data_IF_079177273386
#
_entry.id   IF_079177273386
#
_cell.length_a   1.000
_cell.length_b   1.000
_cell.length_c   1.000
_cell.angle_alpha   90.00
_cell.angle_beta   90.00
_cell.angle_gamma   90.00
#
_symmetry.space_group_name_H-M   'P 1'
#
loop_
_entity.id
_entity.type
_entity.pdbx_description
1 polymer ?
#
# COMPACT_ATOMS: atom_id res chain seq x y z
N UNK A 1 -48.18 -29.21 -0.45
CA UNK A 1 -48.19 -28.06 -0.87
C UNK A 1 -48.27 -27.30 -0.19
N UNK A 2 -49.00 -26.68 0.57
CA UNK A 2 -49.00 -25.50 1.18
C UNK A 2 -48.66 -25.70 2.41
N UNK A 3 -47.54 -26.50 3.17
CA UNK A 3 -46.90 -26.96 4.17
C UNK A 3 -45.32 -26.00 3.92
N UNK A 4 -44.93 -26.97 2.43
CA UNK A 4 -43.78 -26.86 2.01
C UNK A 4 -43.41 -25.55 1.95
N UNK A 5 -44.60 -24.77 1.16
CA UNK A 5 -44.30 -23.57 0.77
C UNK A 5 -44.39 -22.71 1.81
N UNK A 6 -44.59 -22.37 3.00
CA UNK A 6 -44.49 -22.32 4.62
C UNK A 6 -43.16 -22.68 4.88
N UNK A 7 -42.74 -23.67 4.92
CA UNK A 7 -41.50 -23.88 5.65
C UNK A 7 -39.96 -23.24 4.61
N UNK A 8 -40.45 -22.98 3.02
CA UNK A 8 -39.41 -22.52 2.22
C UNK A 8 -39.26 -20.99 2.97
N UNK A 9 -40.92 -20.46 2.62
CA UNK A 9 -40.59 -19.00 3.20
C UNK A 9 -40.29 -18.83 4.67
N UNK A 10 -40.64 -19.38 5.41
CA UNK A 10 -40.10 -19.21 7.29
C UNK A 10 -38.35 -19.37 6.60
N UNK A 11 -37.69 -20.60 6.54
CA UNK A 11 -36.02 -20.53 5.83
C UNK A 11 -35.69 -19.21 5.42
N UNK A 12 -36.27 -18.79 4.12
CA UNK A 12 -36.20 -17.37 3.26
C UNK A 12 -35.70 -16.20 4.41
N UNK A 13 -37.12 -15.87 5.33
CA UNK A 13 -37.07 -15.15 5.93
C UNK A 13 -35.94 -14.96 7.07
N UNK A 14 -35.21 -16.40 7.62
CA UNK A 14 -34.12 -16.55 8.25
C UNK A 14 -32.69 -16.64 7.91
N UNK A 15 -32.67 -16.39 6.05
CA UNK A 15 -31.55 -16.04 5.71
C UNK A 15 -31.76 -14.58 5.36
N UNK A 16 -32.44 -14.12 5.00
CA UNK A 16 -33.10 -12.61 4.88
C UNK A 16 -32.57 -11.77 5.89
N UNK A 17 -33.36 -12.42 7.06
CA UNK A 17 -32.72 -11.74 8.50
C UNK A 17 -31.06 -11.99 8.92
N UNK A 18 -30.22 -12.80 8.62
CA UNK A 18 -29.17 -13.34 8.95
C UNK A 18 -28.27 -12.25 7.98
N UNK A 19 -28.49 -12.38 6.65
CA UNK A 19 -27.38 -11.57 5.91
C UNK A 19 -27.58 -9.81 6.15
N UNK A 20 -28.76 -9.31 6.20
CA UNK A 20 -29.09 -8.27 6.47
C UNK A 20 -28.78 -7.90 7.82
N UNK A 21 -28.08 -8.72 8.98
CA UNK A 21 -27.67 -8.27 9.89
C UNK A 21 -26.30 -8.69 9.91
N UNK A 22 -25.68 -9.48 8.88
CA UNK A 22 -24.26 -9.23 8.44
C UNK A 22 -23.75 -7.83 7.83
N UNK A 23 -24.40 -7.25 6.87
CA UNK A 23 -24.52 -6.39 6.35
C UNK A 23 -25.24 -5.11 6.50
N UNK A 24 -26.53 -4.53 7.82
CA UNK A 24 -26.11 -3.53 8.41
C UNK A 24 -25.21 -3.33 9.34
N UNK A 25 -24.48 -4.50 10.18
CA UNK A 25 -23.75 -4.49 11.27
C UNK A 25 -22.64 -3.58 10.38
N UNK A 26 -21.82 -3.83 8.83
CA UNK A 26 -20.91 -3.98 8.22
C UNK A 26 -20.89 -2.31 8.25
N UNK A 27 -22.11 -2.30 7.71
CA UNK A 27 -22.41 -0.64 7.27
C UNK A 27 -23.00 0.13 7.86
N UNK A 28 -23.04 0.21 9.40
CA UNK A 28 -22.89 0.79 10.70
C UNK A 28 -21.72 1.50 10.98
N UNK A 29 -20.59 0.45 10.49
CA UNK A 29 -19.41 0.77 10.96
C UNK A 29 -18.55 1.38 10.04
N UNK A 30 -19.02 1.55 8.58
CA UNK A 30 -18.87 2.63 7.78
C UNK A 30 -19.02 4.17 7.80
N UNK A 31 -20.44 3.80 8.57
CA UNK A 31 -21.00 5.48 9.17
C UNK A 31 -19.86 6.33 9.85
N UNK A 32 -19.30 5.93 10.65
CA UNK A 32 -18.35 6.26 11.88
C UNK A 32 -17.41 6.57 10.99
N UNK A 33 -17.09 6.21 9.91
CA UNK A 33 -15.55 6.56 9.52
C UNK A 33 -16.13 7.73 8.72
N UNK A 34 -17.38 7.89 8.24
CA UNK A 34 -17.68 9.18 7.18
C UNK A 34 -17.51 10.56 7.92
N UNK A 35 -18.11 11.02 9.48
CA UNK A 35 -17.95 11.45 10.04
C UNK A 35 -16.77 12.33 10.22
N UNK A 36 -15.78 11.86 10.20
CA UNK A 36 -14.20 11.41 10.62
C UNK A 36 -13.22 12.47 9.24
N UNK A 37 -13.23 11.66 8.16
CA UNK A 37 -12.65 11.66 6.80
C UNK A 37 -12.87 12.91 6.56
N UNK A 38 -14.23 13.53 6.25
CA UNK A 38 -14.57 15.05 6.04
C UNK A 38 -15.32 14.55 4.38
N UNK A 39 -16.03 15.59 4.53
CA UNK A 39 -17.38 16.13 3.68
C UNK A 39 -17.13 15.94 1.99
N UNK A 40 -15.76 15.16 1.25
CA UNK A 40 -15.81 15.08 0.39
C UNK A 40 -16.24 13.78 -0.40
N UNK A 41 -17.45 13.31 0.00
CA UNK A 41 -17.36 11.69 -0.63
C UNK A 41 -18.66 11.41 -0.49
N UNK A 42 -19.62 11.48 -1.84
CA UNK A 42 -20.56 10.96 -1.95
C UNK A 42 -21.03 10.29 -3.05
N UNK A 43 -20.01 9.59 -3.81
CA UNK A 43 -20.35 8.61 -4.76
C UNK A 43 -19.98 7.64 -4.74
N UNK A 44 -20.54 6.69 -3.52
CA UNK A 44 -19.65 5.13 -3.25
C UNK A 44 -20.60 4.05 -3.93
N UNK A 45 -19.99 3.12 -4.62
CA UNK A 45 -20.85 1.96 -5.12
C UNK A 45 -20.73 0.90 -4.25
N UNK A 46 -19.75 0.95 -3.32
CA UNK A 46 -18.76 -0.46 -2.96
C UNK A 46 -18.65 -0.60 -0.61
N UNK A 47 -19.35 0.52 -0.32
CA UNK A 47 -19.32 1.68 0.61
C UNK A 47 -17.74 2.46 1.21
N UNK A 48 -17.83 3.33 2.25
CA UNK A 48 -16.66 3.98 2.91
C UNK A 48 -15.49 3.27 3.09
N UNK A 49 -15.66 1.91 3.72
CA UNK A 49 -14.68 1.71 3.92
C UNK A 49 -13.67 0.98 3.36
N UNK A 50 -14.05 0.18 2.54
CA UNK A 50 -13.09 -0.05 1.44
C UNK A 50 -12.78 0.34 0.22
N UNK A 51 -13.47 1.93 -0.10
CA UNK A 51 -12.96 2.98 -0.76
C UNK A 51 -11.97 3.85 0.27
N UNK A 52 -12.30 3.85 1.22
CA UNK A 52 -10.90 4.47 2.67
C UNK A 52 -9.69 3.68 2.28
N UNK A 53 -10.16 2.15 2.29
CA UNK A 53 -8.97 1.20 2.53
C UNK A 53 -8.33 1.32 0.92
N UNK A 54 -8.82 1.27 -0.38
CA UNK A 54 -8.28 2.09 -1.54
C UNK A 54 -7.26 3.13 -1.45
N UNK A 55 -7.95 4.33 -0.86
CA UNK A 55 -7.15 5.46 -0.66
C UNK A 55 -5.72 4.87 0.07
N UNK A 56 -6.29 4.39 1.27
CA UNK A 56 -5.06 4.24 1.73
C UNK A 56 -3.91 3.45 1.40
N UNK A 57 -4.70 2.32 0.49
CA UNK A 57 -3.31 1.21 -0.24
C UNK A 57 -2.61 2.15 -1.45
N UNK A 58 -3.38 2.95 -2.04
CA UNK A 58 -2.80 3.91 -2.59
C UNK A 58 -1.56 5.04 -2.25
N UNK A 59 -2.03 5.02 -1.26
CA UNK A 59 -0.81 6.30 -0.63
C UNK A 59 0.32 5.30 -0.18
N UNK A 60 0.03 4.39 0.85
CA UNK A 60 1.11 3.21 1.13
C UNK A 60 2.17 2.82 -0.14
N UNK A 61 1.16 2.42 -1.31
CA UNK A 61 1.66 2.16 -2.65
C UNK A 61 2.62 2.97 -2.88
N UNK A 62 2.33 4.34 -3.18
CA UNK A 62 2.84 5.34 -4.01
C UNK A 62 4.20 5.63 -2.84
N UNK A 63 4.03 5.79 -1.45
CA UNK A 63 5.31 5.55 -0.28
C UNK A 63 6.01 4.82 -0.67
N UNK A 64 5.84 3.36 -0.88
CA UNK A 64 6.59 2.04 -1.41
C UNK A 64 7.65 2.65 -2.70
N UNK A 65 6.98 2.84 -3.82
CA UNK A 65 7.81 3.24 -4.38
C UNK A 65 8.62 4.19 -4.30
N UNK A 66 8.15 5.21 -3.80
CA UNK A 66 9.08 6.68 -3.41
C UNK A 66 10.22 6.01 -2.87
N UNK A 67 10.19 5.33 -2.06
CA UNK A 67 11.07 4.73 -1.04
C UNK A 67 12.36 3.69 -1.84
N UNK A 68 11.93 2.77 -2.98
CA UNK A 68 12.33 2.17 -4.22
C UNK A 68 12.97 2.83 -4.62
N UNK A 69 12.77 4.03 -5.01
CA UNK A 69 13.38 5.28 -6.08
C UNK A 69 14.47 5.39 -5.38
N UNK A 70 13.92 6.42 -3.76
CA UNK A 70 14.82 7.20 -3.21
C UNK A 70 16.17 5.91 -2.82
N UNK A 71 16.02 4.64 -2.72
CA UNK A 71 17.04 3.95 -2.23
C UNK A 71 18.63 3.78 -4.00
N UNK A 72 17.26 3.22 -4.38
CA UNK A 72 17.90 3.66 -6.07
C UNK A 72 19.09 4.69 -6.50
N UNK A 73 18.45 5.98 -6.11
CA UNK A 73 19.36 6.82 -6.06
C UNK A 73 20.38 7.22 -5.36
N UNK A 74 20.03 6.96 -4.40
CA UNK A 74 21.25 6.74 -2.86
C UNK A 74 22.41 5.78 -3.50
N UNK A 75 21.96 4.50 -4.00
CA UNK A 75 23.01 3.33 -4.94
C UNK A 75 23.88 4.05 -6.04
N UNK A 76 22.74 4.71 -6.97
CA UNK A 76 24.06 4.96 -7.74
C UNK A 76 24.93 6.38 -7.58
N UNK A 77 24.12 7.47 -6.70
CA UNK A 77 24.89 8.51 -5.94
C UNK A 77 26.35 7.75 -4.88
N UNK A 78 26.49 6.90 -4.66
CA UNK A 78 27.30 6.10 -3.63
C UNK A 78 28.20 5.17 -5.10
N UNK A 79 27.68 4.88 -6.48
CA UNK A 79 28.79 4.44 -7.60
C UNK A 79 29.42 5.46 -7.95
N UNK A 80 28.10 6.77 -7.72
CA UNK A 80 29.24 7.41 -8.56
C UNK A 80 30.45 8.51 -7.95
N UNK A 81 30.07 8.59 -6.41
CA UNK A 81 30.93 8.76 -5.63
C UNK A 81 32.33 8.12 -5.47
N UNK A 82 32.05 6.62 -5.55
CA UNK A 82 33.13 5.70 -5.43
C UNK A 82 34.02 5.62 -6.51
N UNK A 83 33.56 6.03 -7.92
CA UNK A 83 34.64 5.97 -9.10
C UNK A 83 35.19 7.31 -9.72
N UNK A 84 34.50 8.35 -9.01
CA UNK A 84 35.43 9.79 -8.37
C UNK A 84 36.13 9.35 -7.92
N UNK A 85 36.05 9.30 -6.31
CA UNK A 85 37.36 8.83 -5.40
C UNK A 85 38.42 8.26 -5.86
N UNK A 86 38.09 7.05 -6.35
CA UNK A 86 38.94 6.36 -6.90
C UNK A 86 40.10 6.65 -7.72
N UNK A 87 39.73 7.59 -8.95
CA UNK A 87 40.17 8.27 -9.82
C UNK A 87 41.15 9.52 -8.95
N UNK A 88 41.06 9.52 -8.05
CA UNK A 88 41.89 10.69 -6.84
C UNK A 88 42.79 9.47 -6.60
N UNK A 89 42.97 8.17 -6.07
CA UNK A 89 43.82 7.14 -5.52
C UNK A 89 43.00 7.17 -4.16
N UNK A 90 41.89 7.53 -3.66
CA UNK A 90 41.52 7.07 -2.47
C UNK A 90 40.88 5.71 -2.31
N UNK A 91 41.37 5.11 -1.41
CA UNK A 91 41.20 3.58 -1.21
C UNK A 91 40.21 3.09 -0.48
N UNK A 92 40.07 4.13 0.74
CA UNK A 92 38.94 4.26 1.93
C UNK A 92 38.21 5.11 1.92
N UNK A 93 37.14 5.70 1.14
CA UNK A 93 35.73 6.26 0.85
C UNK A 93 35.14 6.22 1.80
N UNK A 94 34.71 5.21 2.80
CA UNK A 94 34.13 4.79 3.57
C UNK A 94 34.29 5.76 5.35
N UNK A 95 35.63 5.91 5.40
CA UNK A 95 36.35 6.52 6.19
C UNK A 95 35.59 8.21 6.02
N UNK A 96 35.64 8.59 4.84
CA UNK A 96 35.12 9.97 4.54
C UNK A 96 33.91 9.99 4.71
N UNK A 97 32.64 9.27 3.98
CA UNK A 97 31.22 9.23 4.69
C UNK A 97 31.35 9.33 5.44
N UNK A 98 32.00 8.73 6.43
CA UNK A 98 31.75 8.59 7.99
C UNK A 98 31.80 9.78 8.95
N UNK A 99 32.95 11.08 7.86
CA UNK A 99 33.22 12.16 8.78
C UNK A 99 34.56 11.67 9.74
N UNK A 100 35.09 10.31 9.49
CA UNK A 100 36.18 10.20 10.71
C UNK A 100 37.60 10.60 10.70
N UNK A 101 37.47 11.39 9.83
CA UNK A 101 39.04 11.91 8.93
C UNK A 101 39.34 12.87 7.92
N UNK A 102 40.33 13.58 7.97
CA UNK A 102 40.22 14.58 7.00
C UNK A 102 40.48 14.73 5.69
N UNK A 103 39.63 15.11 4.68
CA UNK A 103 39.70 14.84 3.70
C UNK A 103 41.41 14.89 2.90
N UNK A 104 42.48 16.00 3.07
CA UNK A 104 43.77 16.33 2.75
C UNK A 104 44.88 14.81 3.52
N UNK A 105 43.85 13.96 4.35
CA UNK A 105 44.81 12.92 4.50
C UNK A 105 44.46 11.76 3.44
N UNK A 106 43.55 11.66 2.87
CA UNK A 106 43.25 10.43 1.74
C UNK A 106 43.82 10.81 0.23
N UNK A 107 44.15 12.08 -0.09
CA UNK A 107 44.26 12.51 -1.61
C UNK A 107 46.07 12.83 -1.39
N UNK A 108 46.83 12.39 -2.56
CA UNK A 108 47.81 12.75 -2.39
C UNK A 108 47.90 13.18 -3.96
N UNK A 109 48.11 14.71 -4.47
CA UNK A 109 47.75 15.33 -5.67
C UNK A 109 49.06 15.00 -6.62
N UNK A 110 50.03 14.63 -5.88
CA UNK A 110 50.85 14.17 -6.73
C UNK A 110 50.84 12.58 -7.11
N UNK A 111 50.07 11.69 -6.88
CA UNK A 111 49.56 10.37 -6.89
C UNK A 111 48.73 10.22 -8.19
N UNK A 112 48.21 11.25 -9.04
CA UNK A 112 47.01 11.10 -9.20
C UNK A 112 47.46 11.12 -11.00
N UNK A 113 47.00 9.50 -11.62
CA UNK A 113 47.24 9.31 -12.92
C UNK A 113 45.95 10.51 -13.81
N UNK A 114 46.56 11.28 -14.58
CA UNK A 114 45.65 12.30 -15.10
C UNK A 114 44.98 11.86 -16.47
N UNK A 115 45.81 10.43 -16.91
CA UNK A 115 45.08 9.78 -17.94
C UNK A 115 43.63 8.87 -17.53
N UNK A 116 44.31 8.18 -16.15
CA UNK A 116 42.98 7.63 -15.67
C UNK A 116 41.91 8.71 -14.87
N UNK A 117 42.41 9.77 -14.43
CA UNK A 117 41.23 10.48 -13.70
C UNK A 117 40.06 10.86 -15.41
N UNK A 118 41.02 11.50 -16.46
CA UNK A 118 40.28 11.83 -17.33
C UNK A 118 39.46 10.85 -17.91
N UNK A 119 39.64 9.65 -18.11
CA UNK A 119 38.81 8.34 -18.42
C UNK A 119 38.21 8.22 -17.72
N UNK A 120 38.05 8.16 -16.30
CA UNK A 120 36.72 7.80 -15.05
C UNK A 120 36.12 8.56 -15.28
N UNK A 121 36.31 10.44 -15.36
CA UNK A 121 35.40 11.27 -15.36
C UNK A 121 34.52 10.58 -16.61
N UNK A 122 34.89 11.01 -17.94
CA UNK A 122 33.89 10.52 -19.26
C UNK A 122 33.07 9.48 -18.81
N UNK A 123 33.50 8.70 -18.37
CA UNK A 123 32.58 7.25 -18.12
C UNK A 123 32.12 7.85 -16.99
N UNK A 124 32.14 8.27 -16.29
CA UNK A 124 30.83 9.07 -14.90
C UNK A 124 30.17 9.33 -15.42
N UNK A 125 30.44 10.77 -16.70
CA UNK A 125 29.74 11.49 -16.98
C UNK A 125 28.82 11.41 -18.02
N UNK A 126 29.11 10.18 -19.14
CA UNK A 126 28.55 9.40 -19.99
C UNK A 126 27.45 8.39 -19.51
N UNK A 127 27.96 7.72 -18.33
CA UNK A 127 27.35 6.47 -18.28
C UNK A 127 26.13 6.26 -16.76
N UNK A 128 27.48 7.30 -16.35
CA UNK A 128 26.32 6.80 -14.56
C UNK A 128 25.33 8.11 -14.34
N UNK A 129 26.13 9.26 -14.31
CA UNK A 129 25.32 10.72 -14.04
C UNK A 129 24.22 10.74 -14.77
N UNK A 130 23.89 10.53 -16.33
CA UNK A 130 22.69 10.27 -16.68
C UNK A 130 21.74 9.71 -15.92
N UNK A 131 21.67 8.32 -15.84
CA UNK A 131 21.01 7.27 -14.65
C UNK A 131 20.49 8.40 -13.62
N UNK A 132 21.74 8.68 -13.08
CA UNK A 132 21.42 8.90 -11.19
C UNK A 132 20.44 10.21 -11.47
N UNK A 133 20.98 11.02 -12.25
CA UNK A 133 19.97 12.12 -12.62
C UNK A 133 17.85 11.82 -13.35
N UNK A 134 18.20 10.94 -14.00
CA UNK A 134 16.74 10.28 -14.06
C UNK A 134 16.27 9.98 -13.19
N UNK A 135 16.76 9.36 -11.93
CA UNK A 135 16.30 8.60 -10.77
C UNK A 135 16.00 9.57 -9.86
N UNK A 136 16.72 10.65 -9.54
CA UNK A 136 16.56 12.11 -9.13
C UNK A 136 15.59 12.58 -9.55
N UNK A 137 14.95 12.73 -10.61
CA UNK A 137 13.92 13.41 -11.26
C UNK A 137 12.34 12.27 -11.13
N UNK A 138 12.75 11.03 -11.15
CA UNK A 138 11.72 10.05 -11.07
C UNK A 138 11.14 9.73 -9.67
N UNK A 139 11.82 10.14 -8.69
CA UNK A 139 11.80 10.27 -7.24
C UNK A 139 10.73 11.34 -6.85
N UNK A 140 11.55 12.60 -7.40
CA UNK A 140 10.85 13.99 -7.08
C UNK A 140 9.98 13.97 -7.51
N UNK A 141 9.55 13.36 -8.48
CA UNK A 141 8.05 13.25 -8.90
C UNK A 141 7.06 12.42 -8.11
N UNK A 142 7.49 11.13 -7.62
CA UNK A 142 6.58 10.64 -6.83
C UNK A 142 6.43 11.07 -5.66
N UNK A 143 7.29 12.09 -5.43
CA UNK A 143 7.24 12.90 -3.86
C UNK A 143 6.34 13.67 -3.97
N UNK A 144 5.69 14.47 -5.07
CA UNK A 144 4.82 15.89 -4.98
C UNK A 144 3.86 15.12 -5.54
N UNK A 145 3.23 13.65 -5.84
CA UNK A 145 2.33 13.23 -6.01
C UNK A 145 2.18 12.55 -4.86
N UNK A 146 2.89 11.89 -3.81
CA UNK A 146 2.36 11.50 -2.80
C UNK A 146 2.35 12.57 -2.14
N UNK A 147 3.06 14.11 -1.67
CA UNK A 147 2.58 15.02 -1.40
C UNK A 147 1.05 15.80 -1.66
N UNK A 148 -0.02 15.06 -2.41
CA UNK A 148 -0.81 15.57 -2.83
C UNK A 148 -2.41 15.06 -1.75
N UNK A 149 -1.17 13.47 -1.43
CA UNK A 149 -2.76 12.82 -1.00
C UNK A 149 -2.42 12.44 0.66
N UNK A 150 -0.99 12.73 0.90
CA UNK A 150 -0.45 11.79 2.05
C UNK A 150 -1.05 12.27 3.41
N UNK A 151 -2.02 13.51 3.20
CA UNK A 151 -2.40 14.17 4.47
C UNK A 151 -3.36 13.28 5.07
N UNK A 152 -4.20 12.66 4.07
CA UNK A 152 -5.05 11.71 4.50
C UNK A 152 -4.81 10.53 5.88
N UNK A 153 -3.42 10.44 5.43
CA UNK A 153 -3.03 9.02 6.45
C UNK A 153 -2.50 9.70 7.80
N UNK A 154 -2.69 11.27 8.13
CA UNK A 154 -2.28 11.88 8.93
C UNK A 154 -1.16 11.35 9.87
N UNK A 155 -0.19 11.09 9.54
CA UNK A 155 1.50 10.21 9.41
C UNK A 155 2.18 11.31 9.93
N UNK A 156 2.87 11.66 11.43
CA UNK A 156 3.85 12.51 11.19
C UNK A 156 5.17 11.09 11.07
N UNK A 157 4.79 10.44 10.89
CA UNK A 157 6.41 8.97 10.47
C UNK A 157 6.75 10.07 8.83
N UNK A 158 5.36 10.21 8.19
CA UNK A 158 5.38 10.73 6.97
C UNK A 158 6.24 11.78 6.03
N UNK A 159 5.48 12.79 7.76
CA UNK A 159 5.96 14.02 7.03
C UNK A 159 7.21 14.40 7.87
N UNK A 160 7.76 13.36 8.28
CA UNK A 160 9.46 13.75 9.02
C UNK A 160 9.90 13.14 7.86
N UNK A 161 9.63 12.18 6.94
CA UNK A 161 9.85 11.22 5.87
C UNK A 161 10.03 11.89 4.65
N UNK A 162 9.24 12.82 4.25
CA UNK A 162 9.26 13.81 3.15
C UNK A 162 10.03 15.19 3.47
N UNK A 163 9.82 15.69 4.46
CA UNK A 163 10.81 16.54 4.81
C UNK A 163 11.90 16.22 4.90
N UNK A 164 12.82 14.83 5.28
CA UNK A 164 14.06 14.65 4.55
C UNK A 164 14.35 14.70 3.35
N UNK A 165 13.84 13.81 2.16
CA UNK A 165 14.04 13.66 1.62
C UNK A 165 13.83 15.38 0.22
N UNK A 166 13.05 16.58 0.98
CA UNK A 166 12.87 17.26 0.61
C UNK A 166 14.59 18.43 0.93
N UNK A 167 15.19 18.09 2.06
CA UNK A 167 16.63 18.66 2.47
C UNK A 167 17.25 17.64 1.81
N UNK A 168 17.38 16.29 1.12
CA UNK A 168 18.58 16.15 0.45
C UNK A 168 18.37 16.33 -1.32
N UNK A 169 16.67 16.78 -1.27
CA UNK A 169 16.45 17.27 -3.20
C UNK A 169 17.72 18.72 -3.11
N UNK A 170 18.03 19.38 -2.33
CA UNK A 170 18.61 20.53 -2.29
C UNK A 170 20.33 20.06 -2.04
N UNK A 171 20.77 18.68 -1.43
CA UNK A 171 21.99 18.37 -1.52
C UNK A 171 22.47 18.12 -2.83
N UNK A 172 21.23 16.98 -3.66
CA UNK A 172 21.59 16.67 -4.63
C UNK A 172 21.62 18.13 -5.91
N UNK A 173 21.10 19.21 -5.72
CA UNK A 173 20.91 20.23 -6.19
C UNK A 173 22.40 20.69 -6.31
N UNK A 174 23.14 21.17 -5.50
CA UNK A 174 24.24 20.92 -5.04
C UNK A 174 25.78 20.42 -5.52
N UNK A 175 25.47 19.09 -5.42
CA UNK A 175 26.21 18.00 -6.10
C UNK A 175 26.32 18.21 -7.42
N UNK A 176 24.87 17.87 -7.99
CA UNK A 176 24.56 18.36 -9.26
C UNK A 176 25.39 19.65 -10.20
N UNK A 177 25.21 20.68 -9.74
CA UNK A 177 26.31 21.64 -9.78
C UNK A 177 27.78 21.93 -9.87
N UNK A 178 28.23 21.10 -8.69
CA UNK A 178 29.17 20.94 -8.87
C UNK A 178 30.22 19.72 -10.00
N UNK A 179 29.26 18.70 -10.16
CA UNK A 179 29.59 17.45 -11.28
C UNK A 179 29.89 18.13 -12.32
N UNK A 180 28.80 19.22 -12.59
CA UNK A 180 28.81 19.91 -14.08
C UNK A 180 30.42 20.47 -14.13
N UNK A 181 30.20 21.17 -13.37
CA UNK A 181 31.49 22.35 -13.11
C UNK A 181 33.05 21.51 -13.08
N UNK A 182 33.03 20.73 -12.25
CA UNK A 182 34.17 19.49 -12.74
C UNK A 182 34.51 18.94 -14.24
N UNK A 183 33.29 18.00 -14.57
CA UNK A 183 33.41 17.32 -16.08
C UNK A 183 33.87 19.12 -17.11
N UNK A 184 33.12 19.92 -16.75
CA UNK A 184 33.81 21.15 -17.83
C UNK A 184 35.29 21.63 -17.81
N UNK A 185 35.92 21.32 -16.18
CA UNK A 185 37.06 21.77 -15.97
C UNK A 185 37.76 20.60 -16.41
N UNK A 186 37.91 19.48 -16.40
CA UNK A 186 38.35 18.16 -17.05
C UNK A 186 38.61 17.91 -18.49
N UNK A 187 37.49 18.71 -19.22
CA UNK A 187 37.32 18.80 -20.71
C UNK A 187 38.11 20.06 -21.38
N UNK A 188 38.28 21.06 -20.19
CA UNK A 188 39.11 22.10 -20.71
C UNK A 188 40.22 22.47 -20.20
N UNK A 189 40.90 21.07 -19.80
CA UNK A 189 41.96 20.22 -19.27
C UNK A 189 42.94 21.57 -18.39
N UNK A 190 42.10 21.92 -17.35
CA UNK A 190 42.22 22.48 -16.24
C UNK A 190 43.66 22.06 -15.36
N UNK A 191 44.47 23.33 -14.90
CA UNK A 191 45.39 22.43 -13.66
C UNK A 191 44.74 21.50 -12.81
N UNK A 192 45.84 20.35 -12.32
CA UNK A 192 45.34 19.54 -11.30
C UNK A 192 45.01 20.31 -10.07
N UNK A 193 45.60 21.23 -9.76
CA UNK A 193 44.71 22.30 -8.63
C UNK A 193 43.73 22.42 -8.44
N UNK A 194 42.67 23.03 -9.88
CA UNK A 194 41.41 23.58 -9.85
C UNK A 194 40.85 21.53 -9.95
N UNK A 195 41.00 20.81 -10.29
CA UNK A 195 40.64 19.61 -9.95
C UNK A 195 40.54 18.91 -8.88
N UNK A 196 41.87 19.19 -7.96
CA UNK A 196 41.87 18.73 -6.37
C UNK A 196 40.47 19.38 -5.79
N UNK A 197 40.60 20.93 -5.99
CA UNK A 197 39.67 21.82 -5.33
C UNK A 197 37.96 21.53 -5.73
N UNK A 198 37.77 21.12 -6.99
CA UNK A 198 36.62 20.75 -7.35
C UNK A 198 36.37 19.17 -6.80
N UNK A 199 37.07 18.83 -6.70
CA UNK A 199 36.71 17.27 -6.37
C UNK A 199 36.33 17.30 -4.60
N UNK A 200 37.61 18.18 -3.76
CA UNK A 200 37.46 18.27 -2.50
C UNK A 200 36.14 18.71 -2.01
N UNK A 201 35.65 20.08 -2.71
CA UNK A 201 33.92 20.21 -2.85
C UNK A 201 32.90 18.98 -3.13
N UNK A 202 32.90 18.43 -3.25
CA UNK A 202 32.22 17.10 -4.46
C UNK A 202 32.11 16.19 -3.70
N UNK A 203 33.48 15.66 -2.88
CA UNK A 203 33.64 14.79 -1.69
C UNK A 203 32.59 15.49 0.20
N UNK A 204 33.57 16.39 -0.03
CA UNK A 204 32.16 17.26 1.18
C UNK A 204 30.84 17.50 0.97
N UNK A 205 30.34 17.68 -0.05
CA UNK A 205 29.24 17.36 0.08
C UNK A 205 28.32 16.23 -0.22
N UNK A 206 28.76 15.03 -0.60
CA UNK A 206 28.94 13.82 -0.52
C UNK A 206 28.65 12.96 1.16
N UNK A 207 29.38 13.92 1.48
CA UNK A 207 29.89 13.01 3.17
C UNK A 207 28.35 14.00 3.74
N UNK A 208 28.48 15.15 3.12
CA UNK A 208 27.14 15.70 4.00
C UNK A 208 25.81 14.97 3.01
N UNK A 209 25.76 14.76 2.58
CA UNK A 209 24.50 13.82 2.09
C UNK A 209 24.28 12.31 2.69
N UNK A 210 25.37 11.87 2.96
CA UNK A 210 25.89 10.70 3.93
C UNK A 210 25.44 10.73 4.80
N UNK A 211 25.39 11.72 5.57
CA UNK A 211 24.95 12.13 6.84
C UNK A 211 23.55 12.07 6.82
N UNK A 212 22.65 13.09 6.52
CA UNK A 212 21.50 13.01 5.91
C UNK A 212 20.97 11.94 5.77
N UNK A 213 21.35 10.92 4.98
CA UNK A 213 20.57 9.73 4.68
C UNK A 213 20.81 8.36 6.12
N UNK A 214 22.39 8.98 6.81
CA UNK A 214 22.16 8.27 8.20
C UNK A 214 21.69 8.72 9.29
N UNK A 215 21.05 10.02 9.37
CA UNK A 215 19.87 10.49 10.39
C UNK A 215 18.42 10.12 10.09
N UNK A 216 17.97 10.18 8.88
CA UNK A 216 16.53 9.39 8.29
C UNK A 216 17.14 7.91 8.71
N UNK A 217 17.81 7.32 8.35
CA UNK A 217 18.31 5.84 8.46
C UNK A 217 17.98 5.35 9.73
N UNK A 218 18.66 6.03 10.88
CA UNK A 218 18.37 6.06 12.13
C UNK A 218 17.02 6.65 12.86
N UNK A 219 16.18 7.36 12.20
CA UNK A 219 15.14 7.80 12.76
C UNK A 219 14.50 6.61 12.39
N UNK A 220 14.65 5.90 10.96
CA UNK A 220 13.52 5.21 10.80
C UNK A 220 13.98 3.87 11.36
N UNK A 221 15.28 3.45 11.79
CA UNK A 221 15.50 2.07 12.85
C UNK A 221 15.00 2.43 14.03
N UNK A 222 14.86 3.91 14.81
CA UNK A 222 13.78 4.12 15.64
C UNK A 222 12.33 3.55 15.64
N UNK A 223 11.95 4.18 14.71
CA UNK A 223 10.39 3.63 14.86
C UNK A 223 10.29 2.27 14.22
N UNK A 224 11.03 1.65 13.37
CA UNK A 224 10.84 0.42 12.89
C UNK A 224 11.30 -0.88 13.75
N UNK A 225 12.32 -0.66 14.98
CA UNK A 225 12.73 -1.36 16.01
C UNK A 225 13.86 -1.64 15.47
N UNK A 226 15.00 -2.47 16.72
CA UNK A 226 15.92 -3.07 16.62
C UNK A 226 16.47 -4.17 15.63
N UNK A 227 15.41 -4.37 14.63
CA UNK A 227 14.83 -5.21 13.87
C UNK A 227 16.12 -5.86 12.46
N UNK A 228 16.62 -4.41 12.36
CA UNK A 228 17.45 -4.27 11.22
C UNK A 228 18.71 -3.24 11.17
N UNK A 229 20.26 -3.76 11.38
CA UNK A 229 20.92 -2.78 10.83
C UNK A 229 21.09 -1.80 9.93
N UNK A 230 20.90 -0.84 9.92
CA UNK A 230 20.70 0.34 9.39
C UNK A 230 21.30 1.06 8.96
N UNK A 231 22.90 0.01 8.78
CA UNK A 231 24.06 1.30 7.81
C UNK A 231 23.58 1.39 6.66
N UNK A 232 24.62 2.69 5.75
CA UNK A 232 24.89 2.64 4.76
C UNK A 232 24.62 1.78 3.84
N UNK A 233 25.71 0.80 4.55
CA UNK A 233 25.94 -0.71 3.53
C UNK A 233 24.51 -2.03 3.40
N UNK A 234 23.72 -1.48 4.09
CA UNK A 234 22.70 -2.46 4.40
C UNK A 234 21.13 -1.26 3.81
N UNK A 235 21.08 -0.42 3.21
CA UNK A 235 19.81 0.34 2.75
C UNK A 235 18.85 -0.77 2.31
N UNK A 236 19.31 -1.51 1.74
CA UNK A 236 18.42 -2.48 0.70
C UNK A 236 17.55 -3.30 1.99
N UNK A 237 17.70 -3.20 3.24
CA UNK A 237 16.92 -4.14 4.20
C UNK A 237 15.59 -3.23 3.96
N UNK A 238 15.74 -2.19 4.00
CA UNK A 238 14.72 -0.81 4.03
C UNK A 238 13.73 -1.01 2.86
N UNK A 239 14.10 -1.16 1.73
CA UNK A 239 13.37 -1.71 0.89
C UNK A 239 12.43 -3.15 0.88
N UNK A 240 12.81 -4.40 1.83
CA UNK A 240 12.29 -5.32 1.58
C UNK A 240 11.14 -4.94 2.40
N UNK A 241 11.50 -4.60 3.60
CA UNK A 241 10.31 -4.25 4.51
C UNK A 241 8.91 -3.08 4.17
N UNK A 242 9.44 -2.22 3.14
CA UNK A 242 8.61 -1.81 2.46
C UNK A 242 8.22 -2.08 1.64
N UNK A 243 8.52 -3.09 0.50
CA UNK A 243 7.68 -4.04 -0.12
C UNK A 243 7.29 -5.21 0.26
N UNK A 244 7.45 -5.61 1.55
CA UNK A 244 6.10 -6.30 2.02
C UNK A 244 5.08 -6.10 2.49
N UNK A 245 5.42 -4.82 3.13
CA UNK A 245 4.23 -4.18 3.67
C UNK A 245 3.11 -3.78 2.48
N UNK A 246 4.01 -3.09 1.28
CA UNK A 246 3.34 -2.82 0.34
C UNK A 246 2.05 -4.54 -0.12
N UNK A 247 3.25 -5.41 -0.23
CA UNK A 247 2.47 -6.67 -0.52
C UNK A 247 0.93 -7.25 -0.32
N UNK A 248 1.27 -6.90 2.19
CA UNK A 248 0.51 -7.54 2.16
C UNK A 248 -0.69 -6.48 2.58
N UNK A 249 -0.63 -5.27 2.43
CA UNK A 249 -1.42 -4.50 2.21
C UNK A 249 -2.55 -4.32 1.05
N UNK A 250 -1.53 -4.11 -0.09
CA UNK A 250 -2.58 -4.79 -1.67
C UNK A 250 -3.41 -5.88 -1.30
N UNK A 251 -3.07 -6.96 -0.48
CA UNK A 251 -3.79 -8.55 -0.75
C UNK A 251 -4.79 -8.24 0.30
N UNK A 252 -4.71 -7.22 1.36
CA UNK A 252 -5.87 -6.88 2.40
C UNK A 252 -6.62 -6.54 1.41
N UNK A 253 -6.87 -5.67 1.22
CA UNK A 253 -7.73 -3.97 0.35
C UNK A 253 -8.43 -4.82 -0.80
N UNK A 254 -7.57 -5.80 -1.43
CA UNK A 254 -8.05 -6.61 -2.53
C UNK A 254 -9.44 -7.39 -1.77
N UNK A 255 -8.92 -8.38 -0.95
CA UNK A 255 -9.20 -9.06 -0.33
C UNK A 255 -10.70 -9.00 0.36
N UNK A 256 -10.86 -7.81 1.22
CA UNK A 256 -11.87 -7.29 1.30
C UNK A 256 -13.18 -6.61 0.79
N UNK A 257 -12.52 -6.10 -0.24
CA UNK A 257 -13.08 -5.46 -1.36
C UNK A 257 -13.99 -6.67 -2.66
N UNK A 258 -13.36 -8.02 -2.70
CA UNK A 258 -13.94 -9.41 -2.76
C UNK A 258 -14.94 -9.97 -2.11
N UNK A 259 -14.88 -9.94 -0.75
CA UNK A 259 -15.63 -10.11 0.68
C UNK A 259 -16.91 -9.70 0.12
N UNK A 260 -17.06 -8.33 0.65
CA UNK A 260 -17.92 -7.32 0.15
C UNK A 260 -18.96 -7.76 -1.02
N UNK A 261 -18.27 -7.92 -1.98
CA UNK A 261 -18.85 -8.37 -3.63
C UNK A 261 -19.23 -9.47 -3.10
N UNK A 262 -18.81 -10.81 -2.73
CA UNK A 262 -19.16 -12.11 -2.73
C UNK A 262 -20.37 -12.01 -1.83
N UNK A 263 -19.85 -11.63 -0.73
CA UNK A 263 -21.32 -11.24 0.33
C UNK A 263 -22.35 -10.40 -0.21
N UNK A 264 -22.44 -9.77 -0.89
CA UNK A 264 -23.32 -9.45 -1.37
C UNK A 264 -24.20 -10.27 -2.90
N UNK A 265 -23.28 -11.02 -3.56
CA UNK A 265 -23.17 -11.65 -4.64
C UNK A 265 -24.55 -12.97 -4.31
N UNK A 266 -23.63 -13.42 -3.21
CA UNK A 266 -24.63 -14.43 -2.29
C UNK A 266 -25.83 -14.31 -2.14
N UNK A 267 -26.21 -13.24 -1.99
CA UNK A 267 -27.94 -12.84 -1.54
C UNK A 267 -28.61 -12.04 -2.57
N UNK A 268 -27.76 -11.42 -3.63
CA UNK A 268 -28.64 -10.62 -5.19
C UNK A 268 -29.15 -12.01 -5.56
N UNK A 269 -28.22 -13.05 -6.19
CA UNK A 269 -28.59 -14.00 -6.30
C UNK A 269 -29.88 -15.20 -6.25
N UNK A 270 -29.62 -15.23 -4.90
CA UNK A 270 -31.11 -15.41 -4.37
C UNK A 270 -32.79 -14.76 -4.65
N UNK A 271 -32.48 -13.45 -4.54
CA UNK A 271 -32.99 -12.58 -4.65
C UNK A 271 -33.73 -12.45 -5.98
N UNK A 272 -32.81 -12.39 -7.19
CA UNK A 272 -32.94 -12.34 -8.16
C UNK A 272 -33.50 -13.34 -8.80
N UNK A 273 -33.80 -14.44 -8.55
CA UNK A 273 -34.89 -15.41 -8.58
C UNK A 273 -35.91 -15.99 -8.14
N UNK A 274 -35.91 -14.97 -6.87
CA UNK A 274 -36.79 -14.52 -6.28
C UNK A 274 -38.33 -13.86 -6.91
N UNK A 275 -37.53 -12.74 -7.34
CA UNK A 275 -37.94 -11.50 -8.22
C UNK A 275 -38.24 -12.02 -10.11
N UNK A 276 -37.44 -12.72 -10.48
CA UNK A 276 -36.94 -12.76 -11.76
C UNK A 276 -36.43 -11.85 -12.09
N UNK A 277 -35.48 -11.16 -11.75
CA UNK A 277 -35.12 -9.87 -12.09
C UNK A 277 -33.51 -9.70 -11.19
N UNK A 278 -32.45 -9.65 -11.53
CA UNK A 278 -31.22 -8.86 -10.68
C UNK A 278 -31.61 -7.38 -10.13
N UNK A 279 -31.91 -6.52 -11.45
CA UNK A 279 -32.55 -5.32 -11.19
C UNK A 279 -33.28 -4.81 -10.50
N UNK A 280 -34.88 -5.64 -10.02
CA UNK A 280 -35.63 -5.80 -9.57
C UNK A 280 -35.42 -5.69 -8.04
N UNK A 281 -34.23 -7.29 -7.56
CA UNK A 281 -33.72 -7.50 -6.60
C UNK A 281 -32.91 -6.54 -5.73
N UNK A 282 -32.14 -5.81 -6.77
CA UNK A 282 -31.10 -4.36 -6.27
C UNK A 282 -31.82 -3.87 -5.54
N UNK A 283 -33.17 -3.41 -6.19
CA UNK A 283 -34.18 -2.34 -5.73
C UNK A 283 -34.89 -2.58 -4.49
N UNK A 284 -35.10 -3.89 -4.35
CA UNK A 284 -35.87 -4.34 -3.43
C UNK A 284 -34.74 -3.96 -2.15
N UNK A 285 -33.62 -4.62 -2.23
CA UNK A 285 -32.15 -4.81 -1.29
C UNK A 285 -31.87 -3.47 -0.51
N UNK A 286 -32.20 -2.33 -1.77
CA UNK A 286 -32.17 -1.34 -1.66
C UNK A 286 -32.98 -0.41 -0.80
N UNK A 287 -34.12 -0.70 -0.98
CA UNK A 287 -35.33 0.06 -0.57
C UNK A 287 -34.87 -0.51 0.75
N UNK A 288 -34.86 -1.81 0.89
CA UNK A 288 -35.06 -2.30 2.69
C UNK A 288 -33.69 -1.82 3.62
N UNK A 289 -32.71 -1.64 2.72
CA UNK A 289 -31.45 -0.30 3.56
C UNK A 289 -31.51 1.07 4.08
N UNK A 290 -32.57 1.31 3.05
CA UNK A 290 -33.65 2.89 3.50
C UNK A 290 -34.64 2.98 4.55
N UNK A 291 -35.15 1.17 4.72
CA UNK A 291 -35.99 1.67 5.83
C UNK A 291 -37.45 1.85 4.97
N UNK A 292 -37.43 2.02 3.68
CA UNK A 292 -38.78 1.96 2.78
C UNK A 292 -39.68 0.89 2.76
N UNK A 293 -39.19 -0.32 2.90
CA UNK A 293 -40.01 -1.36 2.94
C UNK A 293 -39.51 -2.27 4.24
N UNK A 294 -40.09 -3.39 4.64
CA UNK A 294 -40.21 -4.25 5.50
C UNK A 294 -39.36 -5.71 5.05
N UNK A 295 -38.66 -6.66 5.99
CA UNK A 295 -38.32 -7.88 5.82
C UNK A 295 -38.57 -8.90 4.70
N UNK A 296 -40.16 -8.78 5.63
CA UNK A 296 -41.08 -9.81 4.79
C UNK A 296 -41.64 -9.26 3.31
N UNK A 297 -41.27 -7.76 2.93
CA UNK A 297 -41.44 -7.44 1.85
C UNK A 297 -40.40 -7.90 0.48
N UNK A 298 -39.26 -8.44 0.67
CA UNK A 298 -38.14 -8.90 -0.03
C UNK A 298 -38.10 -10.33 -0.52
N UNK A 299 -39.28 -11.21 -0.10
CA UNK A 299 -39.58 -12.24 -0.57
C UNK A 299 -41.27 -12.16 -1.27
N UNK A 300 -41.23 -12.34 -2.43
CA UNK A 300 -42.47 -12.07 -3.58
C UNK A 300 -43.33 -12.81 -2.61
N UNK A 301 -45.16 -13.01 -3.10
CA UNK A 301 -45.62 -13.63 -2.70
C UNK A 301 -45.91 -15.12 -3.27
N UNK A 302 -45.44 -15.32 -4.46
CA UNK A 302 -45.47 -16.32 -5.48
C UNK A 302 -43.89 -16.19 -5.97
N UNK A 303 -43.08 -17.36 -6.14
CA UNK A 303 -42.04 -17.97 -7.20
C UNK A 303 -41.78 -19.21 -7.40
N UNK A 304 -40.81 -19.41 -8.03
CA UNK A 304 -40.52 -20.89 -8.66
C UNK A 304 -39.52 -21.57 -7.67
N UNK A 305 -40.18 -22.52 -7.02
CA UNK A 305 -38.96 -23.64 -6.21
C UNK A 305 -37.96 -24.54 -7.18
N UNK A 306 -37.84 -24.25 -8.31
CA UNK A 306 -37.18 -25.10 -8.75
C UNK A 306 -35.94 -24.06 -9.44
N UNK A 307 -36.35 -22.86 -9.85
CA UNK A 307 -35.45 -21.91 -10.18
C UNK A 307 -35.05 -21.19 -8.41
N UNK A 308 -35.14 -21.33 -7.69
CA UNK A 308 -34.85 -20.92 -6.09
C UNK A 308 -33.97 -22.22 -5.80
N UNK A 309 -33.83 -23.46 -6.23
CA UNK A 309 -33.24 -24.64 -5.83
C UNK A 309 -31.63 -24.55 -6.73
N UNK A 310 -31.95 -23.95 -7.98
CA UNK A 310 -30.86 -23.45 -9.02
C UNK A 310 -30.29 -22.28 -8.86
N UNK A 311 -30.82 -21.34 -8.10
CA UNK A 311 -29.92 -20.20 -7.65
C UNK A 311 -29.22 -20.68 -6.10
N UNK A 312 -29.71 -21.45 -5.31
CA UNK A 312 -29.16 -21.85 -3.97
C UNK A 312 -27.67 -22.42 -4.52
N UNK A 313 -27.74 -23.36 -6.19
CA UNK A 313 -26.07 -23.84 -6.13
C UNK A 313 -25.46 -22.77 -6.39
N UNK A 314 -25.97 -21.35 -7.20
CA UNK A 314 -24.81 -20.32 -7.21
C UNK A 314 -24.63 -19.45 -6.08
N UNK A 315 -25.57 -19.70 -5.40
CA UNK A 315 -25.18 -18.91 -3.63
C UNK A 315 -24.18 -19.35 -3.31
N UNK A 316 -24.15 -20.65 -3.20
CA UNK A 316 -23.22 -21.45 -2.47
C UNK A 316 -21.92 -21.51 -2.81
N UNK A 317 -21.93 -21.45 -4.08
CA UNK A 317 -20.27 -21.04 -4.90
C UNK A 317 -19.92 -19.60 -4.05
N UNK A 318 -20.73 -18.86 -4.17
CA UNK A 318 -20.07 -17.40 -3.79
C UNK A 318 -19.87 -17.64 -2.10
N UNK A 319 -20.67 -18.39 -1.26
CA UNK A 319 -20.61 -18.40 0.22
C UNK A 319 -19.22 -19.26 0.12
N UNK A 320 -18.36 -20.39 -0.70
CA UNK A 320 -17.70 -20.79 -0.44
C UNK A 320 -16.43 -19.70 -0.96
N UNK A 321 -16.46 -18.46 -1.85
CA UNK A 321 -15.38 -17.55 -1.94
C UNK A 321 -15.20 -17.14 -1.18
N UNK A 322 -16.11 -16.70 -0.43
CA UNK A 322 -16.41 -15.79 0.75
C UNK A 322 -15.52 -16.26 2.01
N UNK A 323 -15.66 -17.78 2.71
CA UNK A 323 -14.81 -18.01 3.38
C UNK A 323 -13.81 -18.35 3.46
N UNK A 324 -13.30 -18.36 1.92
CA UNK A 324 -11.81 -18.45 1.27
C UNK A 324 -11.14 -16.95 1.70
N UNK A 325 -11.71 -16.49 1.16
CA UNK A 325 -11.36 -14.88 1.55
C UNK A 325 -11.31 -14.07 2.40
N UNK A 326 -12.24 -13.98 3.72
CA UNK A 326 -12.54 -14.18 4.68
C UNK A 326 -11.07 -14.90 5.40
N UNK A 327 -10.82 -16.15 5.19
CA UNK A 327 -9.26 -16.59 5.57
C UNK A 327 -8.15 -16.12 5.17
N UNK A 328 -8.25 -15.53 4.15
CA UNK A 328 -7.10 -14.50 3.67
C UNK A 328 -6.81 -13.14 4.42
N UNK A 329 -8.40 -12.37 4.56
CA UNK A 329 -8.34 -11.18 5.79
C UNK A 329 -7.84 -11.53 7.11
N UNK A 330 -8.04 -12.55 7.49
CA UNK A 330 -7.56 -12.65 8.99
C UNK A 330 -6.03 -12.67 8.78
N UNK A 331 -5.33 -13.98 8.30
CA UNK A 331 -4.39 -14.43 7.60
C UNK A 331 -3.33 -12.54 7.51
N UNK A 332 -3.92 -11.97 6.74
CA UNK A 332 -3.10 -10.48 6.98
C UNK A 332 -3.22 -9.28 7.62
N UNK A 333 -4.13 -9.18 8.27
CA UNK A 333 -4.70 -7.84 9.32
C UNK A 333 -3.85 -7.88 9.51
N UNK A 334 -2.79 -8.32 10.49
CA UNK A 334 -1.59 -8.17 11.02
C UNK A 334 -0.99 -6.93 10.67
N UNK A 335 -0.63 -7.17 9.42
CA UNK A 335 0.01 -6.06 8.69
C UNK A 335 -0.53 -4.83 8.53
N UNK A 336 -2.04 -4.93 8.78
CA UNK A 336 -2.69 -3.50 8.80
C UNK A 336 -2.05 -2.71 9.78
N UNK A 337 -2.01 -3.67 11.39
CA UNK A 337 -1.46 -3.05 12.40
C UNK A 337 -0.14 -2.82 12.79
N UNK A 338 1.01 -3.41 11.83
CA UNK A 338 2.45 -3.60 11.86
C UNK A 338 2.19 -1.73 10.94
N UNK A 339 1.84 -1.80 9.55
CA UNK A 339 1.59 -0.55 9.34
C UNK A 339 1.70 0.81 9.54
N UNK A 340 0.41 0.52 10.63
CA UNK A 340 -0.75 1.67 11.27
C UNK A 340 0.69 1.85 12.46
N UNK A 341 1.10 1.49 13.45
CA UNK A 341 2.43 1.31 14.11
C UNK A 341 3.27 2.32 13.52
N UNK A 342 4.26 1.63 12.15
CA UNK A 342 5.35 1.87 11.69
C UNK A 342 5.06 3.82 11.04
N UNK A 343 3.88 3.47 11.02
CA UNK A 343 3.40 5.05 10.28
C UNK A 343 3.11 6.27 11.26
N UNK A 344 2.81 5.38 12.79
CA UNK A 344 1.88 6.29 13.47
C UNK A 344 1.27 6.96 12.96
N UNK A 345 -0.24 6.11 12.06
CA UNK A 345 -1.29 6.31 11.51
C UNK A 345 -2.63 6.17 12.67
N UNK A 346 -2.67 7.15 12.98
CA UNK A 346 -4.52 7.27 13.30
C UNK A 346 -5.60 6.46 12.63
N UNK A 347 -5.35 7.09 11.05
CA UNK A 347 -6.29 6.04 9.92
C UNK A 347 -5.97 5.17 9.82
N UNK A 348 -5.12 3.84 9.80
CA UNK A 348 -4.73 2.98 9.81
C UNK A 348 -4.89 2.05 10.80
N UNK A 349 -4.77 2.60 11.91
CA UNK A 349 -5.26 2.04 13.19
C UNK A 349 -6.73 1.58 13.47
N UNK A 350 -7.36 3.26 12.70
CA UNK A 350 -8.98 2.64 12.86
C UNK A 350 -9.43 1.74 11.94
N UNK A 351 -8.85 1.91 11.13
CA UNK A 351 -8.94 0.99 9.94
C UNK A 351 -9.12 -0.60 10.45
N UNK A 352 -7.91 -0.67 11.09
CA UNK A 352 -7.79 -2.31 11.76
C UNK A 352 -8.55 -2.65 12.59
N UNK A 353 -8.85 -1.70 13.90
CA UNK A 353 -10.15 -1.84 14.73
C UNK A 353 -11.25 -2.31 14.24
N UNK A 354 -11.82 -1.43 13.09
CA UNK A 354 -13.17 -1.95 12.48
C UNK A 354 -12.82 -2.89 11.86
N UNK A 355 -11.81 -3.50 10.87
CA UNK A 355 -11.85 -4.87 10.45
C UNK A 355 -11.67 -5.63 10.93
N UNK A 356 -11.26 -5.76 12.32
CA UNK A 356 -11.44 -6.63 13.06
C UNK A 356 -12.74 -6.87 13.76
N UNK A 357 -13.19 -6.05 13.57
CA UNK A 357 -14.84 -5.81 14.27
C UNK A 357 -15.50 -6.61 13.15
N UNK A 358 -15.48 -6.80 11.89
CA UNK A 358 -15.85 -7.29 10.79
C UNK A 358 -15.74 -8.27 10.67
N UNK A 359 -14.50 -8.59 10.88
CA UNK A 359 -14.15 -10.22 10.94
C UNK A 359 -14.89 -10.57 12.41
N UNK A 360 -15.13 -10.30 13.27
CA UNK A 360 -16.26 -11.54 14.29
C UNK A 360 -17.41 -11.04 13.71
N UNK A 361 -17.57 -10.39 13.19
CA UNK A 361 -19.83 -9.79 12.89
C UNK A 361 -19.53 -11.43 11.78
N UNK A 362 -18.55 -11.85 10.70
CA UNK A 362 -18.80 -12.96 9.43
C UNK A 362 -18.54 -13.94 10.23
N UNK A 363 -17.59 -14.08 11.25
CA UNK A 363 -17.36 -15.49 11.99
C UNK A 363 -18.62 -15.70 12.80
N UNK A 364 -19.48 -14.67 13.50
CA UNK A 364 -20.18 -14.72 14.55
C UNK A 364 -22.18 -15.31 13.38
N UNK A 365 -21.85 -14.72 12.42
CA UNK A 365 -23.20 -14.89 11.44
C UNK A 365 -22.90 -15.96 10.37
N UNK A 366 -21.86 -15.48 9.40
CA UNK A 366 -21.75 -15.99 8.35
C UNK A 366 -21.97 -17.82 8.47
N UNK A 367 -21.24 -18.87 9.38
CA UNK A 367 -21.57 -19.95 9.41
C UNK A 367 -23.27 -20.21 9.55
N UNK A 368 -24.16 -19.42 10.07
CA UNK A 368 -25.19 -19.80 10.16
C UNK A 368 -26.00 -18.82 9.16
N UNK A 369 -25.70 -18.33 8.40
CA UNK A 369 -26.20 -17.98 7.17
C UNK A 369 -25.73 -18.96 6.30
N UNK A 370 -24.64 -19.74 6.00
CA UNK A 370 -24.29 -20.78 5.46
C UNK A 370 -25.07 -21.85 5.51
N UNK A 371 -25.49 -22.87 7.19
CA UNK A 371 -26.23 -23.53 7.55
C UNK A 371 -27.59 -23.42 6.88
N UNK A 372 -28.22 -21.93 6.88
CA UNK A 372 -29.25 -21.89 6.72
C UNK A 372 -29.91 -22.33 5.10
N UNK A 373 -28.71 -21.88 4.23
CA UNK A 373 -28.72 -21.97 2.42
C UNK A 373 -28.26 -23.57 2.28
N UNK A 374 -27.64 -24.31 3.19
CA UNK A 374 -28.20 -25.50 3.43
C UNK A 374 -29.02 -26.64 3.55
N UNK A 375 -29.98 -25.91 4.48
CA UNK A 375 -31.20 -26.72 5.24
C UNK A 375 -32.31 -26.22 3.99
N UNK A 376 -32.68 -24.92 3.70
CA UNK A 376 -33.29 -24.93 2.46
C UNK A 376 -33.08 -25.40 1.20
N UNK A 377 -31.92 -25.82 0.74
CA UNK A 377 -31.49 -26.61 -0.61
C UNK A 377 -31.56 -27.94 -0.47
N UNK A 378 -32.06 -28.42 1.12
CA UNK A 378 -31.95 -29.92 1.26
C UNK A 378 -33.48 -30.17 1.46
N UNK A 379 -34.35 -28.99 2.29
CA UNK A 379 -35.52 -29.17 1.76
C UNK A 379 -35.84 -29.03 0.41
N UNK A 380 -35.75 -28.50 -0.42
CA UNK A 380 -35.95 -28.42 -2.06
C UNK A 380 -35.31 -29.64 -2.76
N UNK A 381 -34.64 -30.13 -2.13
CA UNK A 381 -34.09 -31.07 -3.13
C UNK A 381 -34.68 -32.74 -2.21
N UNK A 382 -35.04 -32.87 -1.04
CA UNK A 382 -35.99 -33.79 -0.95
C UNK A 382 -37.06 -34.13 -1.21
N UNK A 383 -37.41 -32.79 -2.09
CA UNK A 383 -38.98 -32.50 -2.51
C UNK A 383 -38.95 -34.01 -4.45
N UNK A 384 -37.95 -33.58 -4.62
CA UNK A 384 -37.53 -33.95 -6.02
C UNK A 384 -37.96 -35.72 -6.32
N UNK A 385 -37.84 -36.18 -4.78
CA UNK A 385 -37.38 -37.37 -4.62
C UNK A 385 -38.68 -38.62 -4.13
N UNK A 386 -39.69 -37.62 -3.92
CA UNK A 386 -41.41 -37.99 -3.11
C UNK A 386 -42.16 -37.43 -4.55
#
# INVERSE_FOLDING_TARGET
MQKLDQDVKYLLRDICRLILEIVFAIHSLDKNISSRVGDSFEKYEFGLLVETFQVSAEIVTKLVLLVEDYIDAIVKGLDLFSNLVLAFGIKNYSGILSQKSKLGDFINPDAIDLGFLKFQVRTTEELIYPQLIKKIKDMLEKMEDLGKVFGFLKSDVLNTFLEEIKKQKNDWEEIQKRLNLFFTAVEKEADVSDYFNQISRIIIDFALFGNNVRNLSNYLGNVFGDRLDFSLENVSVLFEVFRQLKQDLITLVTCRAKEAEHIRASFIKILAILWDSEEEAGEKFQSYLKSEIKLDDLIPPSFSLEDLEFGMVQSRNEILLVEKIHKRVKENIESVRKIAGYLNSPVLREQYEITLKEIEIVDKYWPKYTQKIIELQNLLHNKRKT
#
